data_IF_443919835328
#
_entry.id   IF_443919835328
#
_cell.length_a   1.000
_cell.length_b   1.000
_cell.length_c   1.000
_cell.angle_alpha   90.00
_cell.angle_beta   90.00
_cell.angle_gamma   90.00
#
_symmetry.space_group_name_H-M   'P 1'
#
loop_
_entity.id
_entity.type
_entity.pdbx_description
1 polymer ?
#
# COMPACT_ATOMS: atom_id res chain seq x y z
N UNK A 1 -14.91 0.02 17.37
CA UNK A 1 -14.40 0.22 16.15
C UNK A 1 -13.06 -0.15 16.56
N UNK A 2 -11.68 -0.52 15.35
CA UNK A 2 -10.93 -0.66 15.44
C UNK A 2 -9.94 0.19 14.50
N UNK A 3 -8.90 1.17 15.11
CA UNK A 3 -8.43 1.79 14.69
C UNK A 3 -6.44 1.70 14.47
N UNK A 4 -5.84 1.30 13.14
CA UNK A 4 -4.79 1.33 13.13
C UNK A 4 -4.39 2.35 11.93
N UNK A 5 -2.86 2.35 12.45
CA UNK A 5 -2.24 3.78 11.42
C UNK A 5 -1.09 2.98 10.78
N UNK A 6 -1.12 2.90 9.89
CA UNK A 6 -0.04 1.56 9.21
C UNK A 6 1.03 3.15 8.36
N UNK A 7 2.36 3.71 8.83
CA UNK A 7 3.55 4.55 7.99
C UNK A 7 4.31 3.61 7.14
N UNK A 8 4.15 3.85 6.08
CA UNK A 8 4.99 3.78 5.03
C UNK A 8 5.74 4.16 4.29
N UNK A 9 7.59 4.81 4.62
CA UNK A 9 8.18 5.06 4.10
C UNK A 9 8.31 4.58 2.56
N UNK A 10 8.64 5.35 1.86
CA UNK A 10 9.12 5.00 0.50
C UNK A 10 10.16 5.89 -0.07
N UNK A 11 11.20 5.39 -1.15
CA UNK A 11 12.35 6.25 -1.74
C UNK A 11 11.87 6.66 -3.21
N UNK A 12 10.52 7.63 -2.94
CA UNK A 12 10.17 8.37 -3.74
C UNK A 12 9.79 9.93 -3.63
N UNK A 13 10.10 10.33 -4.40
CA UNK A 13 9.68 12.36 -4.55
C UNK A 13 7.70 12.21 -3.73
N UNK A 14 7.39 12.83 -3.07
CA UNK A 14 5.72 13.09 -3.55
C UNK A 14 5.30 13.28 -4.75
N UNK A 15 5.45 13.96 -5.77
CA UNK A 15 5.01 13.91 -7.10
C UNK A 15 5.33 12.32 -8.33
N UNK A 16 6.23 12.29 -7.53
CA UNK A 16 6.73 10.78 -8.25
C UNK A 16 5.69 9.48 -7.71
N UNK A 17 5.32 9.64 -6.31
CA UNK A 17 4.19 9.07 -5.81
C UNK A 17 2.62 8.81 -6.61
N UNK A 18 2.52 10.26 -6.46
CA UNK A 18 1.15 10.54 -7.09
C UNK A 18 1.38 9.66 -8.39
N UNK A 19 2.11 9.67 -9.12
CA UNK A 19 2.14 8.92 -10.88
C UNK A 19 2.31 7.98 -10.40
N UNK A 20 3.09 7.34 -9.82
CA UNK A 20 3.42 6.15 -9.43
C UNK A 20 1.92 4.88 -8.78
N UNK A 21 1.51 5.89 -8.00
CA UNK A 21 0.11 5.02 -7.12
C UNK A 21 -1.13 4.60 -8.46
N UNK A 22 -0.99 5.82 -9.05
CA UNK A 22 -2.16 5.72 -10.09
C UNK A 22 -2.02 4.39 -10.99
N UNK A 23 -0.78 4.65 -11.65
CA UNK A 23 -0.25 3.54 -12.59
C UNK A 23 -0.33 1.98 -11.61
N UNK A 24 0.05 1.77 -10.58
CA UNK A 24 0.45 0.84 -9.41
C UNK A 24 -0.78 0.55 -9.54
N UNK A 25 -2.14 0.99 -9.10
CA UNK A 25 -3.35 0.36 -8.87
C UNK A 25 -4.14 0.10 -10.07
N UNK A 26 -4.14 0.73 -11.48
CA UNK A 26 -4.48 0.32 -12.86
C UNK A 26 -4.00 -0.75 -13.10
N UNK A 27 -2.57 -1.52 -12.88
CA UNK A 27 -1.87 -2.96 -13.09
C UNK A 27 -2.23 -3.89 -12.36
N UNK A 28 -2.84 -3.60 -11.07
CA UNK A 28 -3.09 -4.30 -10.07
C UNK A 28 -4.61 -4.76 -10.07
N UNK A 29 -5.07 -3.74 -10.23
CA UNK A 29 -6.46 -4.00 -11.11
C UNK A 29 -6.63 -5.07 -11.86
N UNK A 30 -6.17 -4.81 -13.00
CA UNK A 30 -5.92 -5.91 -14.13
C UNK A 30 -5.48 -6.80 -13.65
N UNK A 31 -4.60 -7.23 -12.65
CA UNK A 31 -4.34 -8.60 -12.59
C UNK A 31 -4.94 -9.21 -11.77
N UNK A 32 -6.13 -8.65 -10.59
CA UNK A 32 -6.81 -9.50 -10.14
C UNK A 32 -7.97 -9.49 -10.54
N UNK A 33 -8.56 -8.77 -11.64
CA UNK A 33 -9.65 -8.89 -12.86
C UNK A 33 -9.31 -10.10 -13.77
N UNK A 34 -9.99 -11.39 -12.90
CA UNK A 34 -9.58 -12.65 -13.34
C UNK A 34 -9.58 -13.66 -12.44
N UNK A 35 -10.37 -14.48 -11.82
CA UNK A 35 -10.45 -15.93 -10.98
C UNK A 35 -12.01 -15.41 -9.93
N UNK A 36 -12.98 -16.26 -10.79
CA UNK A 36 -13.97 -17.33 -10.23
C UNK A 36 -13.14 -17.97 -9.41
N UNK A 37 -13.78 -18.10 -7.70
CA UNK A 37 -12.85 -19.31 -6.94
C UNK A 37 -14.41 -19.48 -6.30
N UNK A 38 -14.38 -20.47 -6.03
CA UNK A 38 -15.38 -21.46 -5.17
C UNK A 38 -16.86 -21.50 -5.54
N UNK A 39 -17.37 -22.10 -5.14
CA UNK A 39 -19.18 -22.05 -4.46
C UNK A 39 -19.21 -22.19 -3.26
N UNK A 40 -19.57 -20.83 -2.23
CA UNK A 40 -19.54 -21.21 -1.40
C UNK A 40 -21.35 -20.05 -1.24
N UNK A 41 -22.27 -20.69 -1.20
CA UNK A 41 -23.79 -20.27 -1.03
C UNK A 41 -23.99 -19.63 0.50
N UNK A 42 -23.91 -17.99 -0.25
CA UNK A 42 -24.53 -16.76 0.81
C UNK A 42 -25.47 -16.41 -0.38
N UNK A 43 -26.09 -15.10 -0.02
CA UNK A 43 -27.10 -14.20 -0.01
C UNK A 43 -26.21 -13.35 -1.12
N UNK A 44 -27.01 -13.13 -2.72
CA UNK A 44 -25.97 -12.66 -3.54
C UNK A 44 -25.65 -11.03 -3.31
N UNK A 45 -26.60 -10.81 -2.38
CA UNK A 45 -26.29 -8.83 -1.76
C UNK A 45 -25.23 -9.15 -0.09
N UNK A 46 -24.58 -9.85 0.04
CA UNK A 46 -23.05 -10.23 0.27
C UNK A 46 -21.96 -10.06 -0.13
N UNK A 47 -22.19 -10.24 -1.12
CA UNK A 47 -20.97 -10.04 -2.31
C UNK A 47 -20.98 -8.87 -2.87
N UNK A 48 -22.18 -7.68 -2.63
CA UNK A 48 -21.81 -6.40 -3.05
C UNK A 48 -20.91 -6.02 -2.24
N UNK A 49 -19.72 -5.12 -2.72
CA UNK A 49 -19.16 -4.38 -2.05
C UNK A 49 -19.04 -2.94 -2.90
N UNK A 50 -19.87 -1.67 -1.76
CA UNK A 50 -19.25 -0.43 -2.84
C UNK A 50 -18.46 0.48 -1.97
N UNK A 51 -17.18 0.84 -3.21
CA UNK A 51 -16.16 1.48 -3.04
C UNK A 51 -16.41 2.94 -3.30
N UNK A 52 -16.28 4.15 -2.85
CA UNK A 52 -16.10 5.21 -2.86
C UNK A 52 -14.89 5.90 -2.22
N UNK A 53 -14.68 6.64 -3.64
CA UNK A 53 -12.73 7.11 -3.08
C UNK A 53 -12.77 8.84 -3.65
N UNK A 54 -12.23 9.33 -2.72
CA UNK A 54 -11.83 11.44 -3.06
C UNK A 54 -10.71 11.12 -2.91
N UNK A 55 -10.21 11.62 -3.81
CA UNK A 55 -8.66 11.73 -3.96
C UNK A 55 -8.09 13.07 -4.41
N UNK A 56 -7.83 13.50 -2.98
CA UNK A 56 -7.33 15.21 -3.47
C UNK A 56 -6.27 15.34 -2.36
N UNK A 57 -5.40 14.67 -3.66
CA UNK A 57 -3.75 14.55 -2.97
C UNK A 57 -3.06 15.93 -2.71
N UNK A 58 -2.47 16.21 -1.44
CA UNK A 58 -1.94 14.65 -0.60
C UNK A 58 -3.02 14.27 0.28
N UNK A 59 -3.82 14.59 0.31
CA UNK A 59 -4.83 13.79 1.27
C UNK A 59 -5.63 12.86 0.12
N UNK A 60 -6.09 11.24 1.07
CA UNK A 60 -7.20 10.62 0.19
C UNK A 60 -7.90 9.86 0.85
N UNK A 61 -9.34 9.91 1.05
CA UNK A 61 -10.18 8.99 2.06
C UNK A 61 -10.92 8.01 0.84
N UNK A 62 -11.10 6.79 0.97
CA UNK A 62 -11.77 5.71 0.66
C UNK A 62 -12.87 5.18 1.61
N UNK A 63 -14.18 4.80 1.26
CA UNK A 63 -15.20 4.17 2.26
C UNK A 63 -15.36 3.14 1.38
N UNK A 64 -15.36 1.81 2.04
CA UNK A 64 -15.93 0.60 1.66
C UNK A 64 -17.18 0.04 2.89
N UNK A 65 -17.98 -0.29 2.04
CA UNK A 65 -19.55 -0.43 2.73
C UNK A 65 -20.04 -1.98 1.94
N UNK A 66 -20.90 -2.20 2.75
CA UNK A 66 -22.12 -3.20 2.01
C UNK A 66 -23.59 -2.95 2.45
N UNK A 67 -23.94 -2.06 1.31
CA UNK A 67 -25.10 -1.51 1.72
C UNK A 67 -26.24 -2.78 1.70
N UNK A 68 -26.33 -3.93 0.94
CA UNK A 68 -27.19 -4.18 1.21
C UNK A 68 -27.70 -5.77 2.26
N UNK A 69 -26.74 -6.14 2.27
CA UNK A 69 -26.09 -7.51 3.24
C UNK A 69 -25.89 -6.38 4.79
N UNK A 70 -24.56 -5.93 5.30
CA UNK A 70 -24.83 -5.52 6.44
C UNK A 70 -24.85 -4.58 7.01
N UNK A 71 -24.95 -3.10 5.86
CA UNK A 71 -25.45 -2.16 6.01
C UNK A 71 -24.86 -1.28 6.95
N UNK A 72 -24.91 -0.60 8.23
CA UNK A 72 -24.28 0.41 8.94
C UNK A 72 -23.79 -0.45 10.31
N UNK A 73 -23.54 -1.96 9.83
CA UNK A 73 -22.24 -2.88 10.74
C UNK A 73 -21.06 -3.33 9.78
N UNK A 74 -21.32 -2.80 9.01
CA UNK A 74 -19.79 -2.55 8.40
C UNK A 74 -19.12 -1.52 7.29
N UNK A 75 -18.03 -1.11 7.81
CA UNK A 75 -17.76 -0.19 7.14
C UNK A 75 -15.89 -0.16 7.39
N UNK A 76 -15.09 0.04 6.30
CA UNK A 76 -13.62 0.14 5.99
C UNK A 76 -13.50 1.48 5.79
N UNK A 77 -12.92 2.43 6.64
CA UNK A 77 -12.60 3.71 6.23
C UNK A 77 -10.85 3.93 6.06
N UNK A 78 -10.15 4.21 5.24
CA UNK A 78 -8.98 4.29 4.60
C UNK A 78 -9.06 6.17 4.30
N UNK A 79 -8.06 6.12 5.08
CA UNK A 79 -7.41 8.27 5.20
C UNK A 79 -6.03 7.40 5.04
N UNK A 80 -5.77 8.34 3.91
CA UNK A 80 -4.31 8.42 3.78
C UNK A 80 -3.62 10.01 3.69
N UNK A 81 -2.57 10.16 4.14
CA UNK A 81 -1.97 11.80 3.53
C UNK A 81 -0.61 10.85 3.39
N UNK A 82 -0.38 11.98 2.34
CA UNK A 82 0.79 11.67 1.54
C UNK A 82 2.06 13.08 2.18
N UNK A 83 3.09 12.84 3.07
CA UNK A 83 4.27 13.51 3.87
C UNK A 83 5.46 13.15 2.89
N UNK A 84 5.95 14.56 2.29
CA UNK A 84 8.26 13.99 2.19
C UNK A 84 8.35 14.38 3.46
N UNK A 85 8.43 12.68 4.15
CA UNK A 85 9.52 12.82 5.38
C UNK A 85 9.52 11.67 5.68
N UNK A 86 10.71 11.72 6.77
CA UNK A 86 10.83 9.92 7.08
C UNK A 86 9.65 8.96 7.64
N UNK A 87 8.93 9.30 8.18
CA UNK A 87 7.35 8.47 8.79
C UNK A 87 7.56 8.83 10.15
N UNK A 88 7.98 9.83 10.25
CA UNK A 88 8.15 10.10 12.12
C UNK A 88 7.34 11.26 12.18
N UNK A 89 5.97 11.77 11.54
CA UNK A 89 5.65 12.90 12.20
C UNK A 89 4.37 12.48 12.71
N UNK A 90 4.11 13.18 13.84
CA UNK A 90 2.68 12.54 14.17
C UNK A 90 1.42 12.85 14.00
N UNK A 91 0.28 12.42 13.90
CA UNK A 91 -1.00 13.17 14.23
C UNK A 91 -1.18 13.85 12.38
N UNK A 92 -0.57 13.41 11.36
CA UNK A 92 -0.35 13.56 9.97
C UNK A 92 -2.12 13.99 9.46
N UNK A 93 -2.65 13.10 9.92
CA UNK A 93 -3.86 13.71 9.27
C UNK A 93 -5.19 14.38 10.36
N UNK A 94 -4.25 14.95 10.94
CA UNK A 94 -5.05 15.90 11.59
C UNK A 94 -6.77 16.14 11.96
N UNK A 95 -7.24 14.36 11.91
CA UNK A 95 -8.89 14.21 12.13
C UNK A 95 -9.11 13.04 13.12
N UNK A 96 -8.37 13.00 13.91
CA UNK A 96 -8.08 11.88 15.07
C UNK A 96 -8.46 13.34 16.45
N UNK A 97 -9.85 13.08 16.52
CA UNK A 97 -10.20 13.86 18.24
C UNK A 97 -9.26 13.43 19.09
N UNK A 98 -8.80 14.39 20.09
CA UNK A 98 -8.17 13.61 21.15
C UNK A 98 -8.80 12.94 21.99
N UNK A 99 -8.15 11.82 21.92
CA UNK A 99 -8.63 10.77 22.81
C UNK A 99 -9.15 9.16 22.15
N UNK A 100 -8.86 9.31 20.79
CA UNK A 100 -8.96 7.80 20.16
C UNK A 100 -7.45 7.20 20.36
N UNK A 101 -7.88 6.00 21.16
CA UNK A 101 -6.09 4.98 20.62
C UNK A 101 -6.03 4.49 18.96
N UNK A 102 -5.02 4.90 18.83
CA UNK A 102 -4.64 3.76 17.48
C UNK A 102 -3.11 3.50 17.76
N UNK A 103 -3.30 2.11 17.19
CA UNK A 103 -1.71 1.20 16.84
C UNK A 103 -1.38 1.35 15.74
N UNK A 104 -0.12 2.31 15.98
CA UNK A 104 0.52 2.57 14.98
C UNK A 104 1.64 1.04 14.50
N UNK A 105 1.54 1.22 13.07
CA UNK A 105 2.88 -0.14 12.69
C UNK A 105 3.60 1.06 11.41
N UNK A 106 4.18 0.75 11.96
CA UNK A 106 5.32 1.23 10.95
C UNK A 106 5.98 -0.51 9.70
N UNK A 107 5.81 -0.21 8.37
CA UNK A 107 5.92 -1.00 7.64
C UNK A 107 7.76 -0.86 6.91
N UNK A 108 8.22 -1.57 6.98
CA UNK A 108 9.31 -1.45 6.06
C UNK A 108 9.39 -2.24 4.99
N UNK A 109 9.39 -1.94 3.88
CA UNK A 109 8.95 -2.62 1.98
C UNK A 109 10.26 -3.11 2.36
N UNK A 110 11.19 -3.13 2.58
CA UNK A 110 12.53 -4.36 3.15
C UNK A 110 12.31 -5.37 3.84
N UNK A 111 11.93 -5.48 4.45
CA UNK A 111 11.18 -6.32 5.68
C UNK A 111 10.37 -7.61 4.94
N UNK A 112 10.85 -8.68 4.91
CA UNK A 112 9.72 -10.08 4.23
C UNK A 112 9.04 -10.42 5.79
N UNK A 113 9.40 -9.83 6.61
CA UNK A 113 8.35 -10.97 7.77
C UNK A 113 6.62 -10.47 7.64
N UNK A 114 6.52 -10.00 6.77
CA UNK A 114 5.19 -9.41 6.25
C UNK A 114 5.10 -10.05 5.26
N UNK A 115 5.60 -11.12 4.79
CA UNK A 115 5.12 -11.44 3.57
C UNK A 115 4.92 -12.86 3.72
N UNK A 116 3.60 -13.33 3.35
CA UNK A 116 3.24 -14.83 3.33
C UNK A 116 3.60 -15.59 1.98
N UNK A 117 3.79 -16.68 2.61
CA UNK A 117 4.58 -17.46 1.45
C UNK A 117 4.04 -17.81 0.38
N UNK A 118 2.10 -17.25 0.51
CA UNK A 118 1.56 -17.56 -1.17
C UNK A 118 1.53 -16.30 -1.54
N UNK A 119 1.96 -15.09 -0.97
CA UNK A 119 2.00 -14.35 -1.41
C UNK A 119 3.28 -13.87 -2.17
N UNK A 120 4.16 -14.19 -1.77
CA UNK A 120 5.68 -14.57 -1.95
C UNK A 120 5.94 -14.92 -3.93
N UNK A 121 5.57 -14.60 -4.62
CA UNK A 121 6.29 -14.52 -6.07
C UNK A 121 7.58 -14.73 -6.38
N UNK A 122 7.94 -15.90 -7.13
CA UNK A 122 9.79 -16.10 -7.47
C UNK A 122 10.24 -15.23 -8.06
N UNK A 123 9.07 -14.27 -9.16
CA UNK A 123 9.56 -13.20 -9.61
C UNK A 123 9.63 -11.56 -9.25
N UNK A 124 9.27 -11.92 -7.80
CA UNK A 124 9.07 -10.83 -6.84
C UNK A 124 10.10 -10.99 -5.65
N UNK A 125 10.76 -12.18 -5.63
CA UNK A 125 11.65 -12.40 -5.08
C UNK A 125 13.14 -12.01 -5.37
N UNK A 126 14.07 -11.00 -4.69
CA UNK A 126 15.25 -10.84 -5.27
C UNK A 126 16.53 -11.79 -5.55
N UNK A 127 16.10 -13.22 -4.92
CA UNK A 127 17.31 -14.24 -4.69
C UNK A 127 17.32 -15.03 -6.14
N UNK A 128 16.05 -14.86 -6.71
CA UNK A 128 16.34 -15.47 -7.89
C UNK A 128 16.59 -15.44 -9.21
N UNK A 129 18.25 -15.49 -9.44
CA UNK A 129 18.58 -14.93 -10.78
C UNK A 129 17.42 -14.60 -12.08
N UNK A 130 16.94 -13.80 -12.43
CA UNK A 130 16.25 -13.88 -13.45
C UNK A 130 16.49 -12.71 -14.60
N UNK A 131 16.67 -12.95 -16.13
CA UNK A 131 17.23 -12.27 -16.87
C UNK A 131 16.18 -10.72 -17.30
N UNK A 132 16.36 -9.54 -17.70
CA UNK A 132 16.03 -8.28 -17.60
C UNK A 132 14.39 -8.39 -18.36
N UNK A 133 13.66 -8.95 -18.25
CA UNK A 133 12.54 -9.07 -19.23
C UNK A 133 10.58 -8.88 -18.39
N UNK A 134 10.70 -8.98 -17.14
CA UNK A 134 8.71 -8.79 -16.51
C UNK A 134 9.64 -7.58 -15.17
N UNK A 135 9.08 -6.38 -15.38
CA UNK A 135 8.88 -5.58 -14.42
C UNK A 135 7.95 -4.92 -14.13
N UNK A 136 6.94 -5.68 -13.64
CA UNK A 136 5.61 -4.74 -13.06
C UNK A 136 5.43 -6.25 -11.99
N UNK A 137 4.88 -5.52 -10.80
CA UNK A 137 4.68 -6.44 -9.35
C UNK A 137 6.34 -6.90 -8.86
N UNK A 138 6.79 -5.66 -7.61
CA UNK A 138 7.97 -6.17 -7.49
C UNK A 138 7.61 -5.73 -5.92
N UNK A 139 7.37 -6.32 -4.62
CA UNK A 139 7.65 -5.73 -3.26
C UNK A 139 8.71 -6.37 -2.45
N UNK A 140 9.86 -6.32 -3.34
CA UNK A 140 10.97 -6.57 -2.35
C UNK A 140 12.06 -5.62 -3.25
N UNK A 141 12.56 -4.86 -2.30
CA UNK A 141 13.67 -3.29 -3.03
C UNK A 141 14.82 -3.50 -2.80
N UNK A 142 15.23 -5.12 -2.35
CA UNK A 142 16.79 -4.86 -1.39
C UNK A 142 17.66 -5.34 -2.53
N UNK A 143 17.31 -5.62 -3.95
CA UNK A 143 17.85 -6.03 -4.79
C UNK A 143 17.68 -5.16 -6.48
N UNK A 144 16.32 -4.64 -6.08
CA UNK A 144 15.79 -3.66 -7.27
C UNK A 144 16.72 -2.45 -7.61
N UNK A 145 17.01 -2.02 -8.74
CA UNK A 145 18.15 -1.08 -9.18
C UNK A 145 17.58 -0.34 -10.48
N UNK A 146 16.59 0.71 -10.16
CA UNK A 146 16.19 1.49 -11.32
C UNK A 146 16.72 2.11 -12.13
N UNK A 147 17.00 1.14 -13.62
CA UNK A 147 18.05 2.45 -14.27
C UNK A 147 17.80 3.58 -15.28
N UNK A 148 16.34 4.05 -14.65
CA UNK A 148 15.98 4.70 -15.07
C UNK A 148 15.91 6.10 -13.83
N UNK A 149 15.85 5.93 -12.47
CA UNK A 149 16.30 6.91 -11.55
C UNK A 149 17.23 7.00 -10.99
N UNK A 150 17.90 6.14 -11.09
CA UNK A 150 19.21 5.23 -10.57
C UNK A 150 19.18 4.97 -8.93
N UNK A 151 18.25 4.25 -9.02
CA UNK A 151 17.69 3.92 -7.39
C UNK A 151 17.70 2.64 -7.07
N UNK A 152 17.87 2.22 -5.66
CA UNK A 152 17.98 0.72 -5.29
C UNK A 152 19.69 0.39 -5.47
N UNK A 153 20.11 -0.53 -5.55
CA UNK A 153 19.22 -1.57 -3.59
C UNK A 153 19.21 -0.54 -2.45
N UNK A 154 18.05 -1.11 -1.90
CA UNK A 154 17.76 -0.32 -0.38
C UNK A 154 18.59 -1.17 0.32
N UNK A 155 19.51 -0.08 1.16
CA UNK A 155 20.32 -0.76 2.38
C UNK A 155 19.66 -1.33 3.85
N UNK A 156 20.36 -1.66 4.71
CA UNK A 156 19.88 -1.89 6.15
C UNK A 156 19.41 -0.35 6.36
N UNK A 157 19.94 0.47 6.76
CA UNK A 157 20.08 1.66 6.87
C UNK A 157 18.68 2.74 6.19
N UNK A 158 18.36 2.28 5.09
CA UNK A 158 17.75 3.55 3.88
C UNK A 158 16.94 4.13 4.32
N UNK A 159 16.00 4.10 5.62
CA UNK A 159 14.67 4.88 6.18
C UNK A 159 15.56 6.48 6.19
N UNK A 160 16.70 5.65 7.36
CA UNK A 160 17.54 7.11 8.14
C UNK A 160 18.77 7.57 7.51
N UNK A 161 18.48 6.76 5.20
CA UNK A 161 20.01 7.56 4.73
C UNK A 161 19.25 8.93 3.91
N UNK A 162 19.93 9.54 4.00
CA UNK A 162 20.21 11.07 3.29
C UNK A 162 20.21 10.68 1.45
N UNK A 163 20.43 9.66 1.10
CA UNK A 163 19.84 9.33 -0.27
C UNK A 163 18.65 9.34 -0.72
N UNK A 164 17.89 9.89 -0.50
CA UNK A 164 16.48 9.92 -0.03
C UNK A 164 15.80 10.70 -0.16
N UNK A 165 14.96 11.24 -0.54
CA UNK A 165 14.30 12.70 -0.40
C UNK A 165 13.36 13.08 0.89
N UNK A 166 14.60 13.58 1.53
CA UNK A 166 14.18 14.57 3.14
C UNK A 166 13.91 15.68 2.59
N UNK A 167 13.12 16.53 2.75
CA UNK A 167 13.10 17.65 2.36
C UNK A 167 13.77 18.22 3.83
#
# INVERSE_FOLDING_TARGET
>A
MIIKEYRIPLPLKLNEYQRGQRFTVSEASKAETGGGEGVEVFPSEAFEIHEECWNAFPYTKTVVTNPKYMKENFQVVIESMHVQNNGHTDDVLFTLQPGIKRDVVHLDIRDDAFISKSDYAPTTDPKARINIAKMIKCCIIQKWHSKKANRGPLKDDWISSKEFPVE
#
